data_IF_749908126046
#
_entry.id   IF_749908126046
#
_cell.length_a   1.000
_cell.length_b   1.000
_cell.length_c   1.000
_cell.angle_alpha   90.00
_cell.angle_beta   90.00
_cell.angle_gamma   90.00
#
_symmetry.space_group_name_H-M   'P 1'
#
loop_
_entity.id
_entity.type
_entity.pdbx_description
1 polymer ?
#
# COMPACT_ATOMS: atom_id res chain seq x y z
N UNK A 1 2.56 -19.60 1.29
CA UNK A 1 3.62 -20.30 -0.15
C UNK A 1 5.30 -20.16 -0.11
N UNK A 2 5.84 -21.12 0.56
CA UNK A 2 7.34 -21.04 0.30
C UNK A 2 7.67 -21.32 -0.98
N UNK A 3 9.25 -20.83 -1.13
CA UNK A 3 10.26 -20.90 -2.30
C UNK A 3 10.16 -22.71 -3.24
N UNK A 4 9.69 -23.34 -2.00
CA UNK A 4 9.80 -24.49 -2.44
C UNK A 4 8.72 -25.39 -2.89
N UNK A 5 7.38 -24.77 -2.38
CA UNK A 5 5.65 -24.99 -2.60
C UNK A 5 6.44 -24.47 -4.55
N UNK A 6 6.59 -23.00 -4.23
CA UNK A 6 6.60 -22.56 -6.17
C UNK A 6 7.29 -23.62 -6.98
N UNK A 7 8.50 -23.65 -7.17
CA UNK A 7 9.16 -24.88 -7.64
C UNK A 7 8.35 -25.85 -7.94
N UNK A 8 7.63 -26.52 -6.87
CA UNK A 8 7.37 -27.71 -6.76
C UNK A 8 5.96 -27.72 -7.83
N UNK A 9 5.31 -26.38 -7.89
CA UNK A 9 4.46 -26.06 -8.53
C UNK A 9 4.74 -25.74 -10.20
N UNK A 10 5.76 -25.47 -10.72
CA UNK A 10 6.36 -25.25 -11.68
C UNK A 10 6.29 -23.80 -12.22
N UNK A 11 6.05 -23.19 -11.17
CA UNK A 11 6.15 -21.51 -11.41
C UNK A 11 7.55 -20.68 -11.30
N UNK A 12 7.49 -20.13 -12.50
CA UNK A 12 9.12 -19.34 -12.71
C UNK A 12 8.95 -18.03 -11.59
N UNK A 13 9.15 -17.89 -10.78
CA UNK A 13 9.27 -16.67 -9.67
C UNK A 13 9.95 -15.21 -9.84
N UNK A 14 11.12 -15.67 -10.33
CA UNK A 14 11.96 -14.93 -11.56
C UNK A 14 11.21 -14.17 -12.34
N UNK A 15 10.33 -14.59 -13.52
CA UNK A 15 9.63 -14.03 -13.98
C UNK A 15 8.68 -13.67 -13.35
N UNK A 16 7.80 -13.81 -12.34
CA UNK A 16 6.51 -13.07 -11.83
C UNK A 16 7.16 -11.71 -10.30
N UNK A 17 8.23 -12.24 -10.24
CA UNK A 17 8.88 -10.99 -9.60
C UNK A 17 9.41 -10.06 -10.60
N UNK A 18 9.76 -9.54 -11.80
CA UNK A 18 10.23 -8.94 -12.79
C UNK A 18 8.71 -8.26 -13.26
N UNK A 19 7.83 -9.08 -13.33
CA UNK A 19 6.47 -8.64 -14.01
C UNK A 19 6.01 -7.78 -12.88
N UNK A 20 6.55 -8.04 -11.39
CA UNK A 20 6.14 -7.21 -10.12
C UNK A 20 6.62 -5.85 -10.29
N UNK A 21 8.03 -5.66 -10.25
CA UNK A 21 8.99 -4.84 -10.45
C UNK A 21 8.42 -3.86 -11.98
N UNK A 22 8.21 -5.00 -13.08
CA UNK A 22 7.75 -3.88 -14.41
C UNK A 22 6.46 -3.17 -14.37
N UNK A 23 5.47 -3.69 -13.24
CA UNK A 23 4.20 -3.58 -13.29
C UNK A 23 4.40 -2.33 -11.88
N UNK A 24 4.97 -2.43 -10.85
CA UNK A 24 4.44 -1.62 -9.84
C UNK A 24 5.66 -0.20 -9.92
N UNK A 25 6.78 -0.72 -10.13
CA UNK A 25 8.16 -0.12 -9.62
C UNK A 25 8.41 1.46 -10.45
N UNK A 26 7.43 1.98 -10.33
CA UNK A 26 7.53 3.32 -11.46
C UNK A 26 7.32 4.23 -10.75
N UNK A 27 7.54 5.88 -11.57
CA UNK A 27 7.89 6.83 -10.81
C UNK A 27 6.22 7.84 -10.37
N UNK A 28 5.52 6.70 -11.13
CA UNK A 28 4.31 7.48 -11.21
C UNK A 28 3.55 6.63 -10.02
N UNK A 29 4.14 5.90 -9.07
CA UNK A 29 3.21 5.38 -7.68
C UNK A 29 4.07 5.88 -6.74
N UNK A 30 5.18 5.91 -7.20
CA UNK A 30 6.36 6.71 -5.67
C UNK A 30 6.06 7.74 -5.62
N UNK A 31 6.67 7.60 -3.94
CA UNK A 31 6.89 9.25 -3.29
C UNK A 31 8.28 9.11 -3.09
N UNK A 32 8.97 10.41 -2.96
CA UNK A 32 10.41 10.28 -2.43
C UNK A 32 10.58 11.15 -1.14
N UNK A 33 11.15 11.32 -0.39
CA UNK A 33 11.57 12.45 0.98
C UNK A 33 13.28 12.20 1.16
N UNK A 34 13.57 13.37 0.51
CA UNK A 34 15.09 13.39 0.99
C UNK A 34 15.38 14.98 2.01
N UNK A 35 16.10 14.13 3.02
CA UNK A 35 16.61 15.49 4.36
C UNK A 35 17.60 15.31 4.04
N UNK A 36 18.91 16.28 4.34
CA UNK A 36 19.81 16.80 4.78
C UNK A 36 20.29 18.12 5.19
N UNK A 37 21.33 18.65 5.03
CA UNK A 37 21.50 19.83 5.75
C UNK A 37 21.88 21.19 4.86
N UNK A 38 21.98 20.35 3.67
CA UNK A 38 22.62 21.52 2.04
C UNK A 38 20.61 22.22 1.93
N UNK A 39 21.34 23.06 1.18
CA UNK A 39 19.89 23.95 0.45
C UNK A 39 19.52 22.94 -0.36
N UNK A 40 18.04 23.50 -0.67
CA UNK A 40 16.83 22.72 -1.19
C UNK A 40 17.76 22.69 -2.52
N UNK A 41 18.20 23.95 -3.21
CA UNK A 41 18.96 23.81 -4.77
C UNK A 41 19.55 22.32 -4.79
N UNK A 42 20.76 22.24 -4.07
CA UNK A 42 21.32 21.14 -3.93
C UNK A 42 20.70 19.47 -3.88
N UNK A 43 19.55 19.75 -2.76
CA UNK A 43 18.92 18.42 -2.70
C UNK A 43 18.00 18.22 -4.14
N UNK A 44 17.21 19.21 -4.52
CA UNK A 44 16.70 19.08 -6.08
C UNK A 44 17.51 18.57 -6.88
N UNK A 45 18.63 19.22 -6.78
CA UNK A 45 19.55 18.65 -8.06
C UNK A 45 19.90 17.20 -8.03
N UNK A 46 20.21 16.46 -6.73
CA UNK A 46 20.44 15.58 -6.50
C UNK A 46 19.14 14.21 -6.44
N UNK A 47 18.06 14.97 -6.33
CA UNK A 47 16.74 14.24 -6.88
C UNK A 47 16.86 14.19 -7.91
N UNK A 48 17.23 15.18 -8.95
CA UNK A 48 17.05 14.82 -10.50
C UNK A 48 18.11 13.73 -10.96
N UNK A 49 19.34 14.13 -10.50
CA UNK A 49 20.61 13.67 -11.25
C UNK A 49 20.52 12.03 -11.21
N UNK A 50 20.08 11.34 -9.91
CA UNK A 50 19.39 10.21 -9.61
C UNK A 50 18.51 9.64 -9.83
N UNK A 51 17.75 10.18 -9.78
CA UNK A 51 16.06 9.51 -9.88
C UNK A 51 15.16 9.97 -10.80
N UNK A 52 15.92 10.55 -12.24
CA UNK A 52 15.18 11.48 -13.38
C UNK A 52 14.98 10.43 -13.96
N UNK A 53 15.44 8.93 -14.43
CA UNK A 53 15.34 7.81 -15.01
C UNK A 53 14.44 6.87 -14.67
N UNK A 54 13.88 6.90 -13.43
CA UNK A 54 12.98 5.99 -13.14
C UNK A 54 11.79 6.58 -14.02
N UNK A 55 11.36 5.47 -15.00
CA UNK A 55 10.12 5.27 -16.16
C UNK A 55 8.66 5.79 -15.10
N UNK A 56 8.21 6.68 -15.90
CA UNK A 56 6.66 7.29 -15.18
C UNK A 56 5.55 6.04 -14.87
N UNK A 57 5.84 5.13 -15.70
CA UNK A 57 4.90 3.97 -16.05
C UNK A 57 3.47 4.61 -15.95
N UNK A 58 2.54 3.56 -16.33
CA UNK A 58 1.14 3.75 -16.42
C UNK A 58 0.52 4.79 -15.51
N UNK A 59 -0.53 5.25 -16.03
CA UNK A 59 -1.16 6.36 -15.47
C UNK A 59 -2.64 6.17 -14.58
N UNK A 60 -2.55 5.15 -14.66
CA UNK A 60 -4.05 4.30 -13.71
C UNK A 60 -3.25 3.95 -12.22
N UNK A 61 -3.65 4.69 -11.39
CA UNK A 61 -3.41 4.06 -9.86
C UNK A 61 -4.07 2.50 -9.57
N UNK A 62 -3.46 1.56 -9.46
CA UNK A 62 -3.89 0.45 -8.95
C UNK A 62 -5.40 0.69 -8.18
N UNK A 63 -6.11 0.24 -9.20
CA UNK A 63 -7.67 0.09 -8.02
C UNK A 63 -7.65 -1.64 -6.90
N UNK A 64 -7.23 -1.37 -6.26
CA UNK A 64 -7.19 -2.51 -4.71
C UNK A 64 -9.06 -2.53 -4.87
N UNK A 65 -9.76 -3.35 -5.42
CA UNK A 65 -10.72 -3.72 -5.09
C UNK A 65 -10.65 -4.66 -3.87
N UNK A 66 -11.15 -4.33 -2.91
CA UNK A 66 -10.89 -4.50 -1.41
C UNK A 66 -12.60 -5.22 -1.59
N UNK A 67 -12.66 -6.90 -1.56
CA UNK A 67 -13.99 -7.29 -1.20
C UNK A 67 -14.51 -7.41 -0.17
N UNK A 68 -15.11 -6.32 0.29
CA UNK A 68 -14.83 -6.05 1.67
C UNK A 68 -14.57 -6.06 2.74
N UNK A 69 -14.78 -6.32 3.99
CA UNK A 69 -14.11 -6.41 5.30
C UNK A 69 -13.44 -7.94 5.40
N UNK A 70 -12.56 -7.92 6.18
CA UNK A 70 -12.02 -9.33 6.44
C UNK A 70 -12.99 -9.85 7.64
N UNK A 71 -13.27 -9.05 8.41
CA UNK A 71 -14.31 -9.56 9.65
C UNK A 71 -15.89 -9.06 8.78
N UNK A 72 -16.27 -10.07 9.25
CA UNK A 72 -17.90 -9.96 9.14
C UNK A 72 -18.44 -9.45 10.21
N UNK A 73 -19.31 -7.98 9.94
CA UNK A 73 -20.19 -7.23 11.50
C UNK A 73 -21.15 -8.77 11.88
N UNK A 74 -21.27 -8.25 13.58
CA UNK A 74 -22.43 -9.20 14.48
C UNK A 74 -21.53 -10.72 14.54
N UNK A 75 -19.85 -11.05 13.99
CA UNK A 75 -19.52 -12.24 14.67
C UNK A 75 -18.65 -12.19 15.88
N UNK A 76 -18.27 -13.17 16.56
CA UNK A 76 -17.23 -13.46 17.48
C UNK A 76 -16.41 -14.28 16.59
N UNK A 77 -14.79 -13.56 16.91
CA UNK A 77 -13.72 -14.35 16.43
C UNK A 77 -13.13 -14.68 17.63
N UNK A 78 -12.71 -15.54 18.05
CA UNK A 78 -11.75 -16.23 19.43
C UNK A 78 -10.66 -16.81 17.95
N UNK A 79 -9.38 -16.64 18.54
CA UNK A 79 -8.30 -17.07 18.24
C UNK A 79 -7.52 -17.75 19.10
N UNK A 80 -7.14 -18.27 18.77
CA UNK A 80 -5.86 -19.07 19.97
C UNK A 80 -4.81 -18.45 20.15
N UNK A 81 -4.27 -17.53 21.37
CA UNK A 81 -3.16 -16.89 21.69
C UNK A 81 -1.78 -18.00 21.71
N UNK A 82 -0.92 -18.03 20.85
CA UNK A 82 0.58 -18.66 21.44
C UNK A 82 1.05 -18.63 22.13
N UNK A 83 1.04 -16.57 22.64
CA UNK A 83 1.45 -16.29 23.81
C UNK A 83 0.21 -16.24 25.26
N UNK A 84 0.90 -16.59 26.22
CA UNK A 84 -0.09 -16.18 28.01
C UNK A 84 -1.06 -14.76 27.36
N UNK A 85 -1.35 -14.43 26.61
CA UNK A 85 -2.32 -13.15 26.25
C UNK A 85 -4.16 -12.91 26.39
N UNK A 86 -4.61 -12.55 27.42
CA UNK A 86 -6.30 -12.52 27.01
C UNK A 86 -6.23 -10.74 26.38
N UNK A 87 -6.64 -10.98 25.49
CA UNK A 87 -7.09 -9.65 24.39
C UNK A 87 -8.68 -9.82 23.98
N UNK A 88 -9.48 -8.61 24.21
CA UNK A 88 -10.87 -8.85 23.72
C UNK A 88 -10.80 -7.15 22.62
N UNK A 89 -10.95 -7.20 21.63
CA UNK A 89 -11.33 -6.84 20.75
C UNK A 89 -12.78 -5.98 19.92
N UNK A 90 -13.06 -5.06 20.53
CA UNK A 90 -14.28 -4.57 19.76
C UNK A 90 -14.59 -3.81 18.97
N UNK A 91 -14.34 -4.27 17.38
CA UNK A 91 -14.59 -3.37 16.43
C UNK A 91 -16.28 -2.90 15.62
N UNK A 92 -16.51 -1.58 16.06
CA UNK A 92 -17.24 -1.09 15.45
C UNK A 92 -17.26 -0.32 14.05
N UNK A 93 -17.73 -0.33 12.87
CA UNK A 93 -18.08 0.64 11.78
C UNK A 93 -18.66 1.85 12.25
N UNK A 94 -17.73 2.64 11.88
CA UNK A 94 -18.76 4.14 11.78
C UNK A 94 -19.17 4.45 10.45
N UNK A 95 -19.82 4.68 10.30
CA UNK A 95 -20.12 5.67 8.69
C UNK A 95 -19.43 6.89 8.49
N UNK A 96 -18.69 6.91 7.65
CA UNK A 96 -17.99 8.19 7.89
C UNK A 96 -19.35 9.45 6.67
N UNK A 97 -20.34 9.83 7.50
CA UNK A 97 -20.92 11.10 6.80
C UNK A 97 -20.03 12.20 6.83
N UNK A 98 -19.73 12.50 5.07
CA UNK A 98 -19.52 13.23 4.03
C UNK A 98 -20.79 14.30 4.49
N UNK A 99 -20.73 15.35 5.42
CA UNK A 99 -21.81 16.47 5.47
C UNK A 99 -21.63 17.54 4.49
N UNK A 100 -21.85 17.53 3.30
CA UNK A 100 -22.03 18.85 2.92
C UNK A 100 -22.47 20.03 3.25
N UNK A 101 -21.53 20.74 4.13
CA UNK A 101 -21.73 22.09 4.04
C UNK A 101 -22.18 23.17 3.35
N UNK A 102 -23.14 23.08 2.64
CA UNK A 102 -23.82 23.73 1.74
C UNK A 102 -24.36 24.62 2.39
N UNK A 103 -23.77 25.96 2.08
CA UNK A 103 -23.75 27.48 2.38
C UNK A 103 -25.32 27.88 3.16
N UNK A 104 -25.42 28.03 4.50
CA UNK A 104 -26.72 28.63 4.35
C UNK A 104 -25.42 29.66 5.83
N UNK A 105 -25.49 31.02 5.62
CA UNK A 105 -27.12 32.01 5.10
C UNK A 105 -26.60 33.15 4.35
N UNK A 106 -27.63 33.81 3.99
CA UNK A 106 -27.32 35.54 3.12
C UNK A 106 -26.23 36.25 4.13
#
# INVERSE_FOLDING_TARGET
MSLVDAIEKGIDLRKQILELYNDYYHGGLMKLVVIGGESLDILQHWVVELFSDIRQGSQGKPEFKVEGPVWRASKLYRLEAVKDVHILELRMRYMHFSMWMGNLYL
#
